data_IF_532171588568
#
_entry.id   IF_532171588568
#
_cell.length_a   1.000
_cell.length_b   1.000
_cell.length_c   1.000
_cell.angle_alpha   90.00
_cell.angle_beta   90.00
_cell.angle_gamma   90.00
#
_symmetry.space_group_name_H-M   'P 1'
#
loop_
_entity.id
_entity.type
_entity.pdbx_description
1 polymer ?
#
# COMPACT_ATOMS: atom_id res chain seq x y z
N UNK A 1 -36.81 -27.74 2.17
CA UNK A 1 -36.11 -27.45 1.19
C UNK A 1 -37.01 -26.21 0.34
N UNK A 2 -35.72 -25.25 0.28
CA UNK A 2 -34.37 -25.86 -0.29
C UNK A 2 -33.28 -24.81 -0.06
N UNK A 3 -31.84 -24.87 0.10
CA UNK A 3 -30.67 -24.23 0.91
C UNK A 3 -30.67 -23.37 -0.52
N UNK A 4 -31.07 -22.41 -0.71
CA UNK A 4 -29.89 -21.56 -2.34
C UNK A 4 -29.74 -20.15 -1.32
N UNK A 5 -29.00 -20.23 -0.48
CA UNK A 5 -28.73 -19.10 0.92
C UNK A 5 -26.74 -19.48 0.80
N UNK A 6 -26.49 -18.55 -0.34
CA UNK A 6 -25.18 -18.22 0.28
C UNK A 6 -24.43 -17.86 -1.03
N UNK A 7 -24.60 -18.44 -2.57
CA UNK A 7 -23.79 -18.24 -3.54
C UNK A 7 -23.74 -17.45 -4.72
N UNK A 8 -24.44 -16.37 -4.24
CA UNK A 8 -24.63 -15.18 -5.20
C UNK A 8 -24.81 -13.56 -5.15
N UNK A 9 -23.65 -12.79 -3.78
CA UNK A 9 -23.49 -11.69 -3.87
C UNK A 9 -22.13 -11.42 -3.73
N UNK A 10 -21.34 -11.50 -4.85
CA UNK A 10 -19.81 -11.15 -4.33
C UNK A 10 -19.12 -10.08 -5.79
N UNK A 11 -19.84 -9.46 -6.41
CA UNK A 11 -19.39 -8.47 -7.71
C UNK A 11 -18.27 -8.21 -8.06
N UNK A 12 -16.99 -8.54 -7.21
CA UNK A 12 -15.85 -8.80 -7.59
C UNK A 12 -14.40 -9.98 -6.56
N UNK A 13 -15.06 -10.52 -6.80
CA UNK A 13 -13.91 -11.77 -5.83
C UNK A 13 -12.68 -11.83 -7.31
N UNK A 14 -11.54 -11.68 -6.57
CA UNK A 14 -10.18 -11.93 -7.27
C UNK A 14 -10.87 -13.14 -7.70
N UNK A 15 -10.76 -13.54 -9.30
CA UNK A 15 -11.27 -14.46 -9.82
C UNK A 15 -9.80 -15.49 -9.37
N UNK A 16 -8.83 -14.49 -9.15
CA UNK A 16 -7.21 -16.26 -9.03
C UNK A 16 -7.83 -16.48 -7.43
N UNK A 17 -8.01 -15.60 -6.39
CA UNK A 17 -8.44 -16.39 -4.94
C UNK A 17 -9.39 -17.39 -4.84
N UNK A 18 -10.65 -17.20 -5.41
CA UNK A 18 -11.28 -18.45 -6.24
C UNK A 18 -10.83 -19.38 -6.84
N UNK A 19 -9.85 -18.91 -7.82
CA UNK A 19 -9.46 -20.29 -8.75
C UNK A 19 -8.30 -20.55 -7.86
N UNK A 20 -7.78 -20.55 -7.20
CA UNK A 20 -6.57 -21.05 -6.07
C UNK A 20 -7.28 -21.77 -4.82
N UNK A 21 -8.37 -21.08 -4.13
CA UNK A 21 -9.15 -22.08 -3.41
C UNK A 21 -9.57 -22.91 -4.27
N UNK A 22 -10.46 -22.83 -5.31
CA UNK A 22 -10.86 -24.12 -6.54
C UNK A 22 -9.43 -25.66 -6.66
N UNK A 23 -8.09 -24.72 -7.02
CA UNK A 23 -7.12 -25.56 -7.57
C UNK A 23 -6.94 -26.13 -5.92
N UNK A 24 -6.62 -25.29 -4.65
CA UNK A 24 -6.21 -26.45 -3.27
C UNK A 24 -7.37 -27.06 -3.10
N UNK A 25 -8.69 -27.05 -3.61
CA UNK A 25 -9.53 -28.04 -2.75
C UNK A 25 -9.90 -29.13 -4.04
N UNK A 26 -9.59 -28.80 -5.55
CA UNK A 26 -9.50 -29.74 -5.85
C UNK A 26 -7.98 -30.74 -5.85
N UNK A 27 -6.70 -30.30 -5.28
CA UNK A 27 -5.65 -31.23 -5.17
C UNK A 27 -5.84 -32.52 -4.04
N UNK A 28 -6.49 -31.82 -2.82
CA UNK A 28 -7.09 -32.65 -1.82
C UNK A 28 -8.07 -33.18 -2.00
N UNK A 29 -9.42 -33.23 -2.85
CA UNK A 29 -10.25 -34.13 -3.28
C UNK A 29 -9.43 -35.14 -4.57
N UNK A 30 -8.55 -34.93 -4.82
CA UNK A 30 -8.12 -35.80 -5.98
C UNK A 30 -7.11 -36.55 -5.20
N UNK A 31 -6.68 -36.56 -4.71
CA UNK A 31 -5.51 -37.23 -3.40
C UNK A 31 -6.89 -38.41 -2.62
N UNK A 32 -7.79 -37.55 -1.86
CA UNK A 32 -8.50 -38.57 -1.11
C UNK A 32 -9.01 -39.46 -1.97
N UNK A 33 -10.05 -39.49 -3.40
CA UNK A 33 -10.05 -40.21 -4.25
C UNK A 33 -9.00 -41.29 -5.01
N UNK A 34 -7.55 -40.91 -5.13
CA UNK A 34 -6.48 -41.80 -5.50
C UNK A 34 -6.39 -42.72 -4.06
N UNK A 35 -6.77 -42.69 -2.73
CA UNK A 35 -6.18 -43.46 -1.54
C UNK A 35 -6.91 -44.96 -1.66
N UNK A 36 -5.97 -45.62 -1.35
CA UNK A 36 -6.85 -47.34 -1.65
C UNK A 36 -7.42 -47.07 0.11
N UNK A 37 -8.73 -47.78 0.52
CA UNK A 37 -9.58 -48.09 1.64
C UNK A 37 -8.38 -48.44 3.09
N UNK A 38 -7.37 -49.27 2.89
CA UNK A 38 -6.32 -49.19 4.10
C UNK A 38 -6.00 -47.82 4.44
N UNK A 39 -5.38 -47.36 3.56
CA UNK A 39 -4.77 -45.71 3.55
C UNK A 39 -5.73 -44.93 3.62
N UNK A 40 -6.91 -44.70 2.99
CA UNK A 40 -7.73 -43.50 3.82
C UNK A 40 -8.59 -44.33 5.19
N UNK A 41 -8.25 -45.38 6.05
CA UNK A 41 -8.55 -45.68 7.25
C UNK A 41 -7.24 -45.32 8.47
N UNK A 42 -6.28 -45.42 7.65
CA UNK A 42 -5.44 -45.14 8.37
C UNK A 42 -5.09 -43.26 8.41
N UNK A 43 -5.14 -42.78 7.52
CA UNK A 43 -5.05 -41.11 6.78
C UNK A 43 -5.95 -40.67 7.71
N UNK A 44 -7.48 -41.20 8.11
CA UNK A 44 -8.61 -40.44 8.28
C UNK A 44 -8.55 -39.96 9.68
N UNK A 45 -7.65 -40.61 11.03
CA UNK A 45 -7.64 -39.89 12.08
C UNK A 45 -6.52 -38.50 11.99
N UNK A 46 -5.31 -38.40 11.36
CA UNK A 46 -4.96 -37.50 11.27
C UNK A 46 -4.99 -36.29 10.18
N UNK A 47 -6.45 -37.02 9.05
CA UNK A 47 -6.74 -35.56 8.31
C UNK A 47 -8.03 -34.83 9.16
N UNK A 48 -8.61 -35.19 10.28
CA UNK A 48 -9.50 -35.00 11.34
C UNK A 48 -8.89 -34.17 12.13
N UNK A 49 -7.84 -34.67 12.84
CA UNK A 49 -7.05 -33.70 13.50
C UNK A 49 -6.23 -32.31 12.89
N UNK A 50 -5.65 -32.64 11.43
CA UNK A 50 -5.07 -31.21 10.66
C UNK A 50 -6.26 -30.24 10.63
N UNK A 51 -7.25 -30.60 10.02
CA UNK A 51 -8.53 -29.96 10.18
C UNK A 51 -9.06 -29.25 11.42
N UNK A 52 -8.91 -29.97 12.78
CA UNK A 52 -9.44 -29.46 13.80
C UNK A 52 -8.11 -28.35 13.97
N UNK A 53 -6.70 -28.54 13.98
CA UNK A 53 -6.05 -27.54 14.30
C UNK A 53 -5.54 -26.47 13.38
N UNK A 54 -6.02 -26.95 11.51
CA UNK A 54 -6.06 -25.70 11.11
C UNK A 54 -7.37 -24.44 11.40
N UNK A 55 -8.78 -25.45 11.95
CA UNK A 55 -9.76 -24.39 12.44
C UNK A 55 -9.51 -23.63 13.75
N UNK A 56 -8.73 -24.22 14.49
CA UNK A 56 -8.11 -23.72 15.80
C UNK A 56 -7.03 -22.79 15.70
N UNK A 57 -5.91 -22.96 14.88
CA UNK A 57 -4.94 -21.76 14.65
C UNK A 57 -6.01 -21.03 14.00
N UNK A 58 -6.87 -20.88 12.83
CA UNK A 58 -7.75 -19.90 12.51
C UNK A 58 -8.61 -18.72 13.65
N UNK A 59 -9.07 -19.78 14.32
CA UNK A 59 -9.81 -19.51 15.28
C UNK A 59 -8.88 -18.72 16.53
N UNK A 60 -7.70 -19.01 16.45
CA UNK A 60 -6.82 -18.17 17.77
C UNK A 60 -5.98 -16.73 16.58
N UNK A 61 -5.78 -17.01 15.68
CA UNK A 61 -5.20 -16.03 14.40
C UNK A 61 -6.27 -15.03 14.46
N UNK A 62 -7.22 -15.51 13.99
CA UNK A 62 -8.64 -14.23 14.15
C UNK A 62 -9.58 -14.05 14.71
N UNK A 63 -9.29 -15.07 16.46
CA UNK A 63 -10.72 -15.23 17.57
C UNK A 63 -10.27 -13.61 18.58
N UNK A 64 -9.18 -13.17 18.09
CA UNK A 64 -9.27 -11.69 18.44
C UNK A 64 -10.40 -11.01 18.12
N UNK A 65 -11.37 -10.95 17.04
CA UNK A 65 -12.12 -10.63 16.85
C UNK A 65 -13.74 -10.38 17.39
N UNK A 66 -13.77 -11.06 18.27
CA UNK A 66 -15.41 -11.34 18.82
C UNK A 66 -15.46 -10.44 20.25
N UNK A 67 -14.81 -8.77 20.12
CA UNK A 67 -15.24 -8.20 21.32
C UNK A 67 -14.47 -6.74 20.71
N UNK A 68 -14.61 -6.78 19.47
CA UNK A 68 -14.41 -5.13 18.78
C UNK A 68 -15.43 -4.87 18.01
N UNK A 69 -16.93 -5.47 17.80
CA UNK A 69 -17.56 -4.64 16.77
C UNK A 69 -18.67 -3.60 17.49
N UNK A 70 -18.27 -2.84 17.74
CA UNK A 70 -18.60 -1.29 17.42
C UNK A 70 -17.49 -0.27 16.83
N UNK A 71 -17.60 -0.47 15.47
CA UNK A 71 -17.11 0.06 14.77
C UNK A 71 -16.01 -0.71 13.69
N UNK A 72 -16.32 -0.93 12.56
CA UNK A 72 -15.81 -2.29 11.99
C UNK A 72 -14.47 -1.66 11.27
N UNK A 73 -14.15 -2.53 11.34
CA UNK A 73 -12.48 -3.23 10.02
C UNK A 73 -12.30 -5.08 10.65
N UNK A 74 -12.89 -5.12 9.99
CA UNK A 74 -12.38 -6.80 9.52
C UNK A 74 -11.78 -6.98 8.22
N UNK A 75 -10.23 -7.50 8.17
CA UNK A 75 -9.87 -6.61 6.47
C UNK A 75 -9.97 -8.02 5.59
N UNK A 76 -11.28 -7.34 4.83
CA UNK A 76 -11.45 -7.72 3.25
C UNK A 76 -10.43 -6.58 3.07
N UNK A 77 -9.65 -6.67 1.71
CA UNK A 77 -9.15 -5.63 1.22
C UNK A 77 -10.36 -5.01 0.52
N UNK A 78 -10.39 -3.95 1.52
CA UNK A 78 -11.82 -2.68 1.24
C UNK A 78 -12.07 -2.46 -0.43
N UNK A 79 -12.74 -2.68 -1.20
CA UNK A 79 -12.87 -1.82 -2.32
C UNK A 79 -12.99 -0.24 -1.77
N UNK A 80 -11.54 0.12 -2.73
CA UNK A 80 -11.31 1.56 -2.75
C UNK A 80 -12.21 2.71 -2.62
N UNK A 81 -12.06 3.33 -1.33
CA UNK A 81 -13.54 4.48 -1.42
C UNK A 81 -13.01 4.88 -3.09
N UNK A 82 -14.04 5.17 -3.45
CA UNK A 82 -14.29 5.93 -4.52
C UNK A 82 -14.01 7.14 -4.77
N UNK A 83 -13.29 7.62 -3.77
CA UNK A 83 -13.76 9.19 -3.38
C UNK A 83 -12.64 9.05 -2.14
N UNK A 84 -11.54 9.92 -1.64
CA UNK A 84 -10.72 10.06 -0.85
C UNK A 84 -10.87 11.75 -0.23
N UNK A 85 -11.03 12.06 1.34
CA UNK A 85 -11.02 13.06 1.26
C UNK A 85 -9.88 14.02 1.37
N UNK A 86 -9.59 14.99 1.31
CA UNK A 86 -8.00 15.55 1.71
C UNK A 86 -7.87 14.99 3.22
N UNK A 87 -6.59 14.16 3.40
CA UNK A 87 -6.05 13.45 4.92
C UNK A 87 -4.42 13.61 4.47
N UNK A 88 -3.72 14.45 4.78
CA UNK A 88 -2.46 14.53 4.90
C UNK A 88 -1.60 13.67 6.18
N UNK A 89 -1.25 12.69 5.44
CA UNK A 89 -0.26 11.99 6.59
C UNK A 89 0.49 12.84 7.62
N UNK A 90 0.23 12.48 8.74
CA UNK A 90 1.43 13.25 9.83
C UNK A 90 2.64 12.64 9.63
N UNK A 91 3.67 13.51 9.57
CA UNK A 91 5.18 13.01 9.49
C UNK A 91 5.70 12.96 11.27
N UNK A 92 5.38 12.33 11.35
CA UNK A 92 6.01 11.68 13.13
C UNK A 92 7.24 12.03 13.09
N UNK A 93 8.30 11.82 12.43
CA UNK A 93 9.95 11.84 12.19
C UNK A 93 10.53 13.39 12.68
N UNK A 94 11.38 13.34 13.31
CA UNK A 94 12.41 14.59 13.72
C UNK A 94 13.54 14.56 12.45
N UNK A 95 13.62 15.56 12.27
CA UNK A 95 15.14 15.81 11.02
C UNK A 95 16.35 15.62 11.18
N UNK A 96 17.43 14.52 11.09
CA UNK A 96 18.22 14.56 11.13
C UNK A 96 19.39 15.90 10.96
N UNK A 97 20.00 16.10 11.02
CA UNK A 97 21.19 17.16 10.48
C UNK A 97 21.65 16.94 9.28
N UNK A 98 21.90 16.36 8.81
CA UNK A 98 21.70 15.53 7.18
C UNK A 98 20.67 15.80 6.74
N UNK A 99 19.30 15.34 7.03
CA UNK A 99 18.28 15.62 6.56
C UNK A 99 17.76 17.77 6.00
N UNK A 100 18.25 18.20 7.28
CA UNK A 100 18.15 19.89 7.25
C UNK A 100 19.10 20.39 6.17
N UNK A 101 20.36 19.88 6.01
CA UNK A 101 21.53 20.44 5.10
C UNK A 101 20.75 19.97 3.99
N UNK A 102 20.36 18.77 3.41
CA UNK A 102 19.80 18.55 2.13
C UNK A 102 18.67 19.18 1.64
N UNK A 103 17.65 19.42 2.90
CA UNK A 103 16.63 20.51 2.41
C UNK A 103 16.99 21.87 1.96
N UNK A 104 18.07 22.39 2.49
CA UNK A 104 18.64 23.85 2.30
C UNK A 104 19.32 23.77 1.17
N UNK A 105 19.97 22.81 1.02
CA UNK A 105 20.49 22.67 -0.63
C UNK A 105 19.54 22.56 -1.68
N UNK A 106 18.19 21.83 -1.56
CA UNK A 106 17.32 21.25 -2.29
C UNK A 106 16.42 22.84 -2.52
N UNK A 107 15.70 23.61 -1.43
CA UNK A 107 15.50 24.80 -1.60
C UNK A 107 16.59 26.05 -2.25
N UNK A 108 17.41 25.64 -2.24
CA UNK A 108 18.54 26.74 -3.11
C UNK A 108 18.64 26.29 -4.33
N UNK A 109 18.42 25.20 -4.83
CA UNK A 109 18.33 24.43 -6.02
C UNK A 109 17.12 24.81 -6.74
N UNK A 110 16.09 25.24 -6.47
CA UNK A 110 14.59 25.87 -6.32
C UNK A 110 13.82 24.13 -6.50
N UNK A 111 14.14 23.49 -6.22
CA UNK A 111 13.64 21.60 -5.82
C UNK A 111 12.36 21.86 -5.55
N UNK A 112 11.45 21.28 -5.97
CA UNK A 112 10.08 21.23 -6.19
C UNK A 112 9.74 19.76 -5.88
N UNK A 113 8.96 19.14 -4.84
CA UNK A 113 8.66 17.88 -4.55
C UNK A 113 7.00 17.53 -4.72
N UNK A 114 6.71 16.99 -6.10
CA UNK A 114 5.49 17.25 -5.89
C UNK A 114 4.37 15.50 -5.03
N UNK A 115 3.70 15.61 -5.28
CA UNK A 115 3.08 14.28 -3.95
C UNK A 115 1.65 14.49 -4.12
N UNK A 116 1.19 13.39 -3.79
CA UNK A 116 -0.79 12.70 -3.02
C UNK A 116 -0.59 12.69 -1.95
N UNK A 117 -1.28 13.16 -1.19
CA UNK A 117 -1.79 12.78 0.45
C UNK A 117 -2.07 11.44 0.80
N UNK A 118 -2.37 10.59 -0.30
CA UNK A 118 -2.88 9.37 0.25
C UNK A 118 -1.72 8.66 -0.35
N UNK A 119 -0.32 8.51 -1.12
CA UNK A 119 0.72 8.35 -1.69
C UNK A 119 1.47 7.86 -0.40
N UNK A 120 2.16 6.09 -0.76
CA UNK A 120 2.88 5.97 -0.32
C UNK A 120 4.28 6.21 0.21
N UNK A 121 5.17 6.37 -0.89
CA UNK A 121 5.97 6.82 -1.08
C UNK A 121 6.47 8.21 -0.91
N UNK A 122 5.33 8.87 -1.09
CA UNK A 122 5.35 10.37 -0.90
C UNK A 122 5.02 10.34 0.83
N UNK A 123 4.89 9.65 1.23
CA UNK A 123 4.83 9.71 2.68
C UNK A 123 6.22 8.93 3.30
N UNK A 124 6.89 8.24 2.84
CA UNK A 124 7.98 7.24 3.26
C UNK A 124 9.12 8.49 2.76
N UNK A 125 9.06 9.29 1.62
CA UNK A 125 10.24 10.12 1.03
C UNK A 125 10.09 11.63 2.61
N UNK A 126 8.57 11.66 2.71
CA UNK A 126 8.42 12.83 4.00
C UNK A 126 8.90 12.76 5.14
N UNK A 127 8.85 11.16 5.68
CA UNK A 127 9.37 10.57 6.71
C UNK A 127 10.45 10.28 7.00
N UNK A 128 11.63 10.44 5.74
CA UNK A 128 12.73 9.79 5.39
C UNK A 128 13.65 11.44 5.67
N UNK A 129 12.80 12.87 5.50
CA UNK A 129 12.96 13.93 5.30
C UNK A 129 12.75 14.02 6.93
N UNK A 130 11.43 14.29 7.65
CA UNK A 130 11.62 14.41 8.92
C UNK A 130 10.42 16.05 9.24
N UNK A 131 10.26 16.08 9.89
CA UNK A 131 8.96 17.52 9.72
C UNK A 131 9.61 18.90 9.75
N UNK A 132 11.01 18.79 10.44
CA UNK A 132 11.77 20.37 9.96
C UNK A 132 12.48 20.28 8.74
N UNK A 133 12.84 19.52 8.17
CA UNK A 133 13.27 19.56 6.65
C UNK A 133 12.28 19.80 5.63
N UNK A 134 11.29 18.84 6.08
CA UNK A 134 9.92 19.45 5.43
C UNK A 134 9.15 20.25 5.01
N UNK A 135 9.08 21.09 6.40
CA UNK A 135 8.88 22.79 6.27
C UNK A 135 9.78 23.80 5.32
N UNK A 136 11.06 22.55 4.89
CA UNK A 136 11.88 23.70 4.13
C UNK A 136 11.89 23.14 3.18
N UNK A 137 11.64 21.97 2.38
CA UNK A 137 11.50 21.62 1.10
C UNK A 137 10.27 22.16 0.34
N UNK A 138 9.79 22.45 -0.81
CA UNK A 138 9.02 23.11 -1.53
C UNK A 138 7.79 21.68 -1.79
N UNK A 139 7.31 21.69 -1.33
CA UNK A 139 6.57 20.32 -1.27
C UNK A 139 4.68 21.22 -2.33
N UNK A 140 4.33 20.14 -3.58
CA UNK A 140 3.25 20.66 -3.94
C UNK A 140 2.56 19.41 -3.85
N UNK A 141 1.17 19.73 -2.98
CA UNK A 141 0.02 18.84 -3.36
C UNK A 141 -0.53 18.77 -4.38
N UNK A 142 -0.71 17.52 -4.81
CA UNK A 142 -1.22 17.34 -6.50
C UNK A 142 -2.92 17.10 -6.00
N UNK A 143 -3.48 16.79 -5.18
CA UNK A 143 -4.92 16.74 -5.02
C UNK A 143 -5.47 17.15 -3.39
N UNK A 144 -5.51 18.69 -3.55
CA UNK A 144 -5.73 19.29 -2.48
C UNK A 144 -7.41 19.09 -1.94
N UNK A 145 -8.08 18.76 -2.87
CA UNK A 145 -9.30 19.07 -2.24
C UNK A 145 -10.10 17.88 -2.38
N UNK A 146 -8.90 16.75 -1.98
CA UNK A 146 -9.30 15.21 -2.12
C UNK A 146 -9.03 14.33 -3.51
N UNK A 147 -9.10 13.13 -3.44
CA UNK A 147 -9.10 12.45 -4.82
C UNK A 147 -10.33 11.52 -4.86
N UNK A 148 -10.75 11.51 -6.47
CA UNK A 148 -11.46 10.53 -6.89
C UNK A 148 -11.02 9.78 -8.46
N UNK A 149 -11.57 9.05 -8.87
CA UNK A 149 -11.55 8.17 -10.31
C UNK A 149 -11.86 9.49 -11.08
N UNK A 150 -10.65 9.49 -11.82
CA UNK A 150 -10.32 10.46 -13.22
C UNK A 150 -10.61 12.49 -12.45
N UNK A 151 -9.91 12.21 -11.36
CA UNK A 151 -9.96 13.76 -10.87
C UNK A 151 -8.65 14.19 -11.55
N UNK A 152 -8.57 15.94 -12.12
CA UNK A 152 -7.31 16.34 -12.67
C UNK A 152 -6.38 16.56 -11.44
N UNK A 153 -5.10 16.66 -12.32
CA UNK A 153 -4.21 16.75 -10.89
C UNK A 153 -3.94 18.78 -10.54
N UNK A 154 -4.18 19.05 -9.68
CA UNK A 154 -3.74 20.62 -9.46
C UNK A 154 -3.15 20.85 -10.47
N UNK A 155 -3.69 22.47 -10.70
CA UNK A 155 -2.92 23.24 -11.54
C UNK A 155 -1.62 23.39 -11.93
N UNK A 156 -0.79 23.50 -10.61
CA UNK A 156 0.47 23.23 -10.53
C UNK A 156 1.32 22.02 -11.04
N UNK A 157 0.96 21.00 -10.29
CA UNK A 157 1.03 19.76 -10.85
C UNK A 157 1.08 19.32 -12.50
N UNK A 158 -0.24 19.91 -12.83
CA UNK A 158 -0.46 19.71 -14.05
C UNK A 158 0.49 20.26 -15.20
N UNK A 159 0.90 21.65 -15.24
CA UNK A 159 1.66 22.51 -15.43
C UNK A 159 3.67 22.08 -15.35
N UNK A 160 4.00 21.43 -14.38
CA UNK A 160 5.01 20.68 -14.28
C UNK A 160 4.88 19.31 -14.91
N UNK A 161 4.18 18.78 -15.61
CA UNK A 161 3.31 17.44 -16.47
C UNK A 161 4.29 16.54 -15.58
N UNK A 162 3.70 16.30 -14.13
CA UNK A 162 3.49 15.11 -13.67
C UNK A 162 2.84 13.87 -13.63
N UNK A 163 3.48 12.46 -13.82
CA UNK A 163 3.43 11.64 -14.55
C UNK A 163 3.11 10.52 -13.29
N UNK A 164 3.98 10.22 -12.56
CA UNK A 164 3.21 9.69 -11.59
C UNK A 164 4.02 10.15 -10.09
N UNK A 165 3.87 9.80 -8.67
CA UNK A 165 4.09 10.17 -7.84
C UNK A 165 5.38 9.51 -6.59
N UNK A 166 5.75 9.59 -5.95
CA UNK A 166 6.72 10.86 -5.97
C UNK A 166 7.16 11.37 -6.79
N UNK A 167 7.31 12.71 -7.35
CA UNK A 167 7.49 13.79 -8.43
C UNK A 167 8.16 15.01 -8.08
N UNK A 168 10.00 14.65 -8.36
CA UNK A 168 10.88 15.84 -8.04
C UNK A 168 11.11 16.65 -8.96
N UNK A 169 11.42 17.90 -9.26
CA UNK A 169 11.66 18.77 -10.07
C UNK A 169 12.94 19.37 -9.32
N UNK A 170 14.13 19.22 -9.77
CA UNK A 170 15.43 19.68 -9.17
C UNK A 170 16.07 20.41 -10.43
N UNK A 171 16.39 21.70 -10.23
CA UNK A 171 17.27 22.76 -11.26
C UNK A 171 16.02 22.83 -12.97
N UNK A 172 15.23 22.32 -12.95
CA UNK A 172 14.48 21.70 -13.87
C UNK A 172 14.28 20.59 -14.49
N UNK A 173 15.66 19.65 -13.98
CA UNK A 173 15.61 18.48 -14.45
C UNK A 173 14.32 17.54 -13.76
N UNK A 174 13.47 16.44 -14.26
CA UNK A 174 12.68 15.49 -13.42
C UNK A 174 13.22 14.21 -13.02
N UNK A 175 12.65 13.84 -11.88
CA UNK A 175 12.95 12.75 -11.37
C UNK A 175 11.77 12.07 -10.72
N UNK A 176 11.50 10.75 -11.29
CA UNK A 176 10.51 10.14 -11.13
C UNK A 176 10.65 9.09 -9.36
N UNK A 177 9.76 8.48 -8.45
CA UNK A 177 9.87 7.64 -7.78
C UNK A 177 10.38 8.72 -6.27
N UNK A 178 10.81 7.95 -5.64
CA UNK A 178 11.33 8.22 -4.19
C UNK A 178 12.84 8.18 -4.21
N UNK A 179 13.20 9.08 -4.07
CA UNK A 179 14.72 9.48 -3.79
C UNK A 179 15.78 9.05 -2.21
N UNK A 180 16.43 8.33 -2.30
CA UNK A 180 17.23 8.30 -1.38
C UNK A 180 18.29 9.85 -0.70
N UNK A 181 18.45 10.04 0.00
CA UNK A 181 19.49 10.82 0.43
C UNK A 181 20.72 10.57 -0.54
N UNK A 182 21.60 9.80 -1.19
CA UNK A 182 22.48 9.74 -1.32
C UNK A 182 21.83 9.74 -3.17
N UNK A 183 21.01 9.75 -3.38
CA UNK A 183 20.87 10.03 -4.82
C UNK A 183 20.02 11.72 -4.92
N UNK A 184 19.62 12.24 -3.86
CA UNK A 184 19.20 13.98 -3.98
C UNK A 184 20.50 14.70 -3.88
N UNK A 185 21.24 14.09 -2.57
CA UNK A 185 22.65 14.65 -3.09
C UNK A 185 23.69 14.64 -4.36
N UNK A 186 23.05 13.35 -4.85
CA UNK A 186 24.51 12.87 -6.27
C UNK A 186 23.78 14.07 -6.96
N UNK A 187 22.53 14.04 -7.32
CA UNK A 187 21.69 15.39 -8.26
C UNK A 187 22.05 16.38 -8.11
N UNK A 188 21.89 17.10 -6.71
CA UNK A 188 22.51 18.16 -6.42
C UNK A 188 23.90 18.41 -6.90
N UNK A 189 24.77 18.40 -6.12
CA UNK A 189 26.23 17.65 -6.41
C UNK A 189 26.79 17.73 -7.89
N UNK A 190 25.91 17.09 -8.78
CA UNK A 190 25.86 17.25 -10.35
C UNK A 190 25.39 18.80 -11.00
N UNK A 191 24.26 19.40 -10.22
CA UNK A 191 23.51 20.83 -10.84
C UNK A 191 24.82 21.28 -10.19
N UNK A 192 25.07 21.51 -9.33
CA UNK A 192 26.41 22.54 -8.69
C UNK A 192 27.39 22.36 -9.51
N UNK A 193 27.86 21.19 -10.03
CA UNK A 193 29.33 20.94 -10.92
C UNK A 193 28.81 21.68 -12.54
N UNK A 194 27.82 22.18 -12.63
CA UNK A 194 27.38 22.99 -13.90
C UNK A 194 26.78 24.64 -14.14
N UNK A 195 27.06 24.83 -12.27
CA UNK A 195 26.07 26.47 -12.33
C UNK A 195 27.54 27.28 -12.57
#
# INVERSE_FOLDING_TARGET
GDSAGLAFRLHTECAYCIASAALSTGLVVTTLVGLSDGDRKAFAPYGAATALATLLAFGATFGGVQEADAAGKGGAAAAAPTELTYAPPEITTESSPRAMALARRLRAAGAKFYGAFWCSHCKDQKLALGRQAMAVVEYVECFPDGWRKGEPLAPACAAADVKGFPWWEIAGEAHSGEQTFDQLEAILDAVESIA
#
